data_IF_942962598036
#
_entry.id   IF_942962598036
#
_cell.length_a   1.000
_cell.length_b   1.000
_cell.length_c   1.000
_cell.angle_alpha   90.00
_cell.angle_beta   90.00
_cell.angle_gamma   90.00
#
_symmetry.space_group_name_H-M   'P 1'
#
loop_
_entity.id
_entity.type
_entity.pdbx_description
1 polymer ?
#
# COMPACT_ATOMS: atom_id res chain seq x y z
N UNK A 1 4.76 -9.04 13.89
CA UNK A 1 4.12 -7.58 14.40
C UNK A 1 4.22 -6.95 14.86
N UNK A 2 4.55 -5.71 14.46
CA UNK A 2 5.47 -4.32 14.87
C UNK A 2 3.98 -3.53 15.33
N UNK A 3 3.77 -3.11 16.23
CA UNK A 3 2.61 -2.10 16.93
C UNK A 3 3.08 -1.34 17.50
N UNK A 4 2.33 0.14 17.67
CA UNK A 4 2.79 1.53 18.35
C UNK A 4 2.32 2.59 17.45
N UNK A 5 2.36 3.85 17.72
CA UNK A 5 2.32 4.68 18.27
C UNK A 5 3.33 6.13 17.98
N UNK A 6 4.32 5.36 17.37
CA UNK A 6 5.69 6.27 17.34
C UNK A 6 6.40 6.18 15.96
N UNK A 7 7.25 7.13 15.81
CA UNK A 7 8.47 7.34 14.75
C UNK A 7 9.00 5.61 14.57
N UNK A 8 8.30 4.77 13.77
CA UNK A 8 8.78 4.01 13.28
C UNK A 8 9.54 3.51 11.90
N UNK A 9 11.32 3.25 12.57
CA UNK A 9 12.03 2.73 10.74
C UNK A 9 12.56 1.80 10.89
N UNK A 10 12.08 0.97 9.31
CA UNK A 10 12.41 -0.42 9.06
C UNK A 10 13.35 -0.01 8.40
N UNK A 11 14.86 -0.94 8.09
CA UNK A 11 15.50 -0.48 7.48
C UNK A 11 16.31 -2.01 6.78
N UNK A 12 16.75 -2.60 5.68
CA UNK A 12 17.79 -3.42 5.47
C UNK A 12 16.71 -5.01 6.10
N UNK A 13 15.71 -4.94 6.27
CA UNK A 13 14.97 -5.87 6.71
C UNK A 13 14.37 -7.05 5.62
N UNK A 14 13.92 -8.14 5.65
CA UNK A 14 13.23 -9.10 4.91
C UNK A 14 11.98 -9.38 6.01
N UNK A 15 10.85 -9.78 5.63
CA UNK A 15 9.69 -10.03 5.66
C UNK A 15 8.94 -11.08 5.23
N UNK A 16 9.10 -12.75 5.52
CA UNK A 16 8.63 -13.42 4.11
C UNK A 16 7.82 -14.40 5.23
N UNK A 17 6.45 -15.19 4.82
CA UNK A 17 5.63 -15.88 5.18
C UNK A 17 4.91 -15.43 6.35
N UNK A 18 4.52 -14.23 6.39
CA UNK A 18 3.71 -13.55 7.79
C UNK A 18 2.47 -14.12 7.69
N UNK A 19 1.12 -14.67 8.45
CA UNK A 19 0.22 -14.59 8.08
C UNK A 19 -0.27 -14.51 9.10
N UNK A 20 -1.56 -13.36 9.03
CA UNK A 20 -2.01 -12.78 10.10
C UNK A 20 -3.98 -12.89 9.56
N UNK A 21 -4.33 -13.78 10.72
CA UNK A 21 -5.20 -14.44 10.30
C UNK A 21 -6.73 -13.91 11.02
N UNK A 22 -6.18 -12.87 11.65
CA UNK A 22 -7.72 -12.73 12.84
C UNK A 22 -8.31 -11.60 12.42
N UNK A 23 -9.67 -11.81 12.45
CA UNK A 23 -11.03 -11.29 12.04
C UNK A 23 -11.46 -9.94 12.57
N UNK A 24 -10.50 -9.60 13.60
CA UNK A 24 -10.29 -7.95 14.03
C UNK A 24 -9.68 -7.02 12.80
N UNK A 25 -10.17 -5.81 13.50
CA UNK A 25 -9.59 -4.84 12.03
C UNK A 25 -8.10 -4.46 12.24
N UNK A 26 -7.49 -5.20 12.81
CA UNK A 26 -5.84 -5.40 12.91
C UNK A 26 -4.69 -5.85 12.20
N UNK A 27 -5.27 -6.88 10.96
CA UNK A 27 -4.80 -7.71 10.07
C UNK A 27 -3.22 -7.14 9.11
N UNK A 28 -2.41 -6.80 9.48
CA UNK A 28 -0.99 -6.05 9.23
C UNK A 28 0.22 -6.46 10.33
N UNK A 29 1.34 -6.87 9.08
CA UNK A 29 2.82 -7.49 10.16
C UNK A 29 3.13 -6.35 10.71
N UNK A 30 2.60 -4.67 10.09
CA UNK A 30 3.26 -3.65 10.50
C UNK A 30 1.59 -2.61 10.77
N UNK A 31 1.31 -2.46 11.71
CA UNK A 31 0.22 -1.59 12.62
C UNK A 31 0.65 -0.50 12.79
N UNK A 32 -0.20 0.46 12.60
CA UNK A 32 0.04 2.00 13.54
C UNK A 32 -1.78 2.00 14.16
N UNK A 33 -1.48 2.52 15.01
CA UNK A 33 -2.67 3.05 15.70
C UNK A 33 -3.15 4.47 15.23
N UNK A 34 -4.61 4.57 15.41
CA UNK A 34 -5.63 5.76 15.05
C UNK A 34 -5.12 6.68 15.99
N UNK A 35 -4.36 7.86 15.70
CA UNK A 35 -3.94 9.06 16.82
C UNK A 35 -3.98 10.36 15.96
N UNK A 36 -4.26 11.58 17.43
CA UNK A 36 -4.64 12.76 16.53
C UNK A 36 -2.80 12.91 16.12
N UNK A 37 -1.92 12.77 17.18
CA UNK A 37 -0.28 13.15 16.75
C UNK A 37 0.00 12.15 15.59
N UNK A 38 1.05 13.26 14.86
CA UNK A 38 1.30 12.62 13.84
C UNK A 38 2.75 11.77 14.12
N UNK A 39 2.55 10.51 13.53
CA UNK A 39 3.58 9.42 13.32
C UNK A 39 4.29 9.51 12.00
N UNK A 40 5.49 8.54 12.00
CA UNK A 40 6.20 8.70 10.84
C UNK A 40 6.36 7.13 10.44
N UNK A 41 5.97 6.21 10.12
CA UNK A 41 6.33 5.02 9.93
C UNK A 41 7.60 5.09 8.13
N UNK A 42 8.94 5.18 8.23
CA UNK A 42 9.42 4.96 7.30
C UNK A 42 9.94 3.43 6.83
N UNK A 43 9.76 2.76 5.93
CA UNK A 43 10.52 1.87 5.43
C UNK A 43 11.53 1.73 4.28
N UNK A 44 12.67 1.12 4.37
CA UNK A 44 13.64 1.41 3.42
C UNK A 44 14.22 0.44 3.03
N UNK A 45 14.79 0.15 1.57
CA UNK A 45 15.53 -0.70 1.28
C UNK A 45 15.17 -2.40 2.35
N UNK A 46 14.05 -2.75 2.09
CA UNK A 46 13.02 -4.10 2.76
C UNK A 46 12.16 -4.40 2.04
N UNK A 47 12.33 -6.49 1.85
CA UNK A 47 12.01 -6.98 0.91
C UNK A 47 10.39 -7.51 2.42
N UNK A 48 9.25 -7.32 1.23
CA UNK A 48 8.01 -8.67 2.17
C UNK A 48 7.70 -9.47 1.12
N UNK A 49 7.54 -10.69 1.13
CA UNK A 49 6.90 -11.97 0.57
C UNK A 49 6.22 -12.78 1.34
N UNK A 50 5.17 -13.30 0.32
CA UNK A 50 4.38 -14.43 0.52
C UNK A 50 4.05 -14.29 2.09
N UNK A 51 3.79 -12.71 2.09
CA UNK A 51 2.85 -12.41 3.18
C UNK A 51 1.31 -12.09 3.36
N UNK A 52 0.21 -12.54 4.14
CA UNK A 52 -0.82 -12.46 3.84
C UNK A 52 -1.51 -11.89 5.42
N UNK A 53 -2.69 -10.68 4.99
CA UNK A 53 -3.48 -10.05 6.18
C UNK A 53 -4.81 -9.79 5.82
N UNK A 54 -5.77 -9.91 6.73
CA UNK A 54 -6.92 -10.42 6.38
C UNK A 54 -7.87 -9.11 6.07
N UNK A 55 -7.42 -8.02 7.45
CA UNK A 55 -8.17 -6.65 6.90
C UNK A 55 -6.86 -5.46 7.75
N UNK A 56 -6.89 -4.47 6.22
CA UNK A 56 -5.81 -3.57 6.04
C UNK A 56 -4.36 -3.98 5.63
N UNK A 57 -4.21 -5.25 5.07
CA UNK A 57 -2.89 -5.89 4.28
C UNK A 57 -1.68 -5.88 5.51
N UNK A 58 -0.95 -6.10 4.92
CA UNK A 58 0.65 -6.06 5.24
C UNK A 58 0.78 -4.92 6.35
N UNK A 59 0.51 -3.93 5.73
CA UNK A 59 0.80 -2.70 6.38
C UNK A 59 -0.52 -1.87 6.48
N UNK A 60 -1.47 -1.79 8.01
CA UNK A 60 -1.84 -1.04 8.10
C UNK A 60 -1.63 0.40 9.01
N UNK A 61 -2.11 1.93 7.79
CA UNK A 61 -1.64 2.58 8.36
C UNK A 61 -3.15 3.74 8.35
N UNK A 62 -3.26 4.47 9.66
CA UNK A 62 -4.49 4.47 9.91
C UNK A 62 -4.15 5.89 10.66
N UNK A 63 -4.61 7.21 10.41
CA UNK A 63 -4.94 8.65 11.23
C UNK A 63 -3.27 9.41 10.98
N UNK A 64 -3.25 10.22 11.75
CA UNK A 64 -2.67 11.65 10.91
C UNK A 64 -1.13 10.93 10.84
N UNK A 65 -0.65 10.36 10.18
CA UNK A 65 0.75 9.13 9.94
C UNK A 65 1.13 9.29 8.58
N UNK A 66 2.48 9.06 8.70
CA UNK A 66 3.22 9.40 7.23
C UNK A 66 3.65 8.33 6.78
N UNK A 67 3.10 7.43 6.07
CA UNK A 67 4.01 5.97 5.48
C UNK A 67 5.18 6.48 4.63
N UNK A 68 6.35 6.14 4.55
CA UNK A 68 7.17 6.42 3.59
C UNK A 68 7.79 5.15 3.25
N UNK A 69 7.79 4.63 1.47
CA UNK A 69 8.24 3.50 1.66
C UNK A 69 9.54 3.94 0.30
N UNK A 70 10.39 3.43 0.68
CA UNK A 70 11.73 3.71 -0.49
C UNK A 70 12.43 2.25 -0.76
N UNK A 71 12.93 2.09 -1.96
CA UNK A 71 13.96 1.12 -2.32
C UNK A 71 13.45 -0.38 -2.07
N UNK A 72 12.49 -0.39 -1.60
CA UNK A 72 11.79 -1.83 -1.04
C UNK A 72 10.97 -2.35 -1.68
N UNK A 73 10.90 -3.94 -1.78
CA UNK A 73 9.64 -4.84 -2.76
C UNK A 73 9.29 -5.70 -1.91
N UNK A 74 7.78 -5.76 -2.77
CA UNK A 74 6.67 -6.48 -2.11
C UNK A 74 6.24 -7.47 -2.80
N UNK A 75 6.81 -8.40 -2.44
CA UNK A 75 6.39 -10.68 -4.19
C UNK A 75 5.09 -11.07 -2.61
N UNK A 76 4.10 -11.38 -4.48
CA UNK A 76 3.33 -12.93 -3.67
C UNK A 76 2.80 -12.81 -2.53
N UNK A 77 2.40 -11.14 -2.23
CA UNK A 77 1.85 -10.79 -1.11
C UNK A 77 -0.07 -10.37 -1.33
N UNK A 78 -0.86 -11.12 -0.16
CA UNK A 78 -2.28 -11.18 -0.41
C UNK A 78 -2.69 -10.19 0.86
N UNK A 79 -3.02 -9.05 0.14
CA UNK A 79 -4.22 -8.06 1.21
C UNK A 79 -5.84 -8.61 0.80
N UNK A 80 -6.22 -8.86 2.19
CA UNK A 80 -7.60 -9.03 2.46
C UNK A 80 -8.46 -7.50 1.35
N UNK A 81 -9.24 -7.13 2.41
CA UNK A 81 -10.19 -6.52 1.59
C UNK A 81 -9.79 -4.74 1.47
N UNK A 82 -8.47 -4.82 2.01
CA UNK A 82 -8.13 -3.27 2.08
C UNK A 82 -6.37 -3.23 1.17
N UNK A 83 -6.17 -3.70 -0.13
CA UNK A 83 -5.02 -3.77 -0.72
C UNK A 83 -3.75 -4.88 1.05
N UNK A 84 -2.57 -4.55 -0.14
CA UNK A 84 -1.33 -5.48 1.00
C UNK A 84 -1.28 -4.18 1.92
N UNK A 85 -1.59 -2.84 1.25
CA UNK A 85 -1.30 -1.53 2.24
C UNK A 85 -1.95 -1.14 2.48
N UNK A 86 -2.99 -0.63 3.36
CA UNK A 86 -4.55 -0.26 3.55
C UNK A 86 -4.08 1.30 4.26
N UNK A 87 -4.15 2.54 3.84
CA UNK A 87 -3.99 3.58 4.18
C UNK A 87 -5.33 4.64 4.83
N UNK A 88 -5.61 5.25 6.26
CA UNK A 88 -6.52 6.10 5.74
C UNK A 88 -6.21 7.29 6.70
N UNK A 89 -7.39 8.21 6.45
CA UNK A 89 -6.53 9.67 6.97
C UNK A 89 -5.11 9.79 7.38
N UNK A 90 -4.73 9.81 6.31
CA UNK A 90 -2.96 9.53 6.22
C UNK A 90 -2.11 10.27 5.34
N UNK A 91 -0.67 10.05 4.90
CA UNK A 91 0.07 10.80 3.98
C UNK A 91 0.93 9.57 3.68
N UNK A 92 1.16 9.46 2.68
CA UNK A 92 1.31 7.94 2.14
C UNK A 92 2.91 8.88 0.52
N UNK A 93 3.88 8.19 0.88
CA UNK A 93 4.96 8.49 -0.16
C UNK A 93 5.58 7.00 -0.33
N UNK A 94 5.80 6.19 -2.23
CA UNK A 94 5.94 5.39 -2.13
C UNK A 94 7.11 5.84 -3.57
N UNK A 95 8.56 5.62 -3.22
CA UNK A 95 9.30 5.55 -4.39
C UNK A 95 10.27 4.66 -4.46
N UNK A 96 10.63 4.55 -5.81
CA UNK A 96 12.06 3.90 -6.05
C UNK A 96 11.64 2.35 -5.59
N UNK A 97 10.31 1.15 -5.69
CA UNK A 97 9.98 0.37 -4.73
C UNK A 97 9.04 -0.86 -5.85
N UNK A 98 9.34 -1.71 -5.75
CA UNK A 98 8.71 -2.76 -6.60
C UNK A 98 7.61 -3.37 -6.05
N UNK A 99 6.73 -3.38 -6.74
CA UNK A 99 5.26 -4.31 -5.86
C UNK A 99 5.07 -5.76 -7.12
N UNK A 100 5.03 -6.78 -6.76
CA UNK A 100 5.21 -7.75 -7.63
C UNK A 100 4.13 -9.21 -7.79
N UNK A 101 3.09 -9.43 -8.59
CA UNK A 101 1.99 -10.74 -8.53
C UNK A 101 1.30 -10.22 -6.92
N UNK A 102 1.21 -8.85 -6.52
CA UNK A 102 0.52 -8.97 -5.08
C UNK A 102 -1.23 -8.89 -5.78
N UNK A 103 -2.03 -9.48 -4.88
CA UNK A 103 -3.29 -9.41 -4.83
C UNK A 103 -4.48 -9.21 -4.17
N UNK A 104 -5.28 -8.60 -4.35
CA UNK A 104 -6.02 -7.67 -3.07
C UNK A 104 -7.40 -7.93 -3.79
N UNK A 105 -8.81 -7.58 -2.66
CA UNK A 105 -10.16 -7.08 -2.71
C UNK A 105 -10.23 -5.54 -3.30
N UNK A 106 -9.53 -4.94 -3.01
CA UNK A 106 -9.22 -3.55 -3.37
C UNK A 106 -7.70 -3.07 -3.43
N UNK A 107 -7.28 -2.78 -4.56
CA UNK A 107 -5.83 -2.50 -4.61
C UNK A 107 -5.12 -3.23 -4.72
N UNK A 108 -4.99 -4.05 -5.82
CA UNK A 108 -4.28 -5.32 -5.72
C UNK A 108 -2.74 -5.16 -4.44
N UNK A 109 -2.16 -3.82 -4.43
CA UNK A 109 -1.35 -3.18 -3.61
C UNK A 109 -1.42 -2.52 -2.63
N UNK A 110 -2.77 -1.77 -2.96
CA UNK A 110 -2.60 -0.46 -2.18
C UNK A 110 -4.13 -0.11 -2.39
N UNK A 111 -4.56 -0.14 -0.70
CA UNK A 111 -6.14 0.86 -0.86
C UNK A 111 -6.07 2.45 0.09
N UNK A 112 -6.64 3.64 -0.87
CA UNK A 112 -6.02 4.82 0.48
C UNK A 112 -7.53 5.62 0.19
N UNK A 113 -7.70 5.73 1.36
CA UNK A 113 -8.81 6.84 1.36
C UNK A 113 -8.44 8.16 2.78
N UNK A 114 -9.37 9.20 2.34
CA UNK A 114 -9.46 10.11 2.71
C UNK A 114 -7.59 10.91 2.99
N UNK A 115 -6.88 11.00 1.95
CA UNK A 115 -5.66 10.76 2.50
C UNK A 115 -5.09 11.31 1.26
N UNK A 116 -3.37 11.65 1.61
CA UNK A 116 -2.96 11.95 0.15
C UNK A 116 -1.74 10.42 -0.13
N UNK A 117 -1.76 10.37 -1.52
CA UNK A 117 -1.10 9.58 -1.92
C UNK A 117 0.22 9.93 -2.95
N UNK A 118 1.07 9.83 -2.92
CA UNK A 118 2.30 9.92 -4.02
C UNK A 118 3.20 8.96 -3.99
N UNK A 119 3.26 8.60 -5.43
CA UNK A 119 3.98 7.51 -5.89
C UNK A 119 4.73 7.72 -7.19
N UNK A 120 6.13 7.35 -7.43
CA UNK A 120 7.11 8.06 -8.07
C UNK A 120 7.92 6.86 -8.40
N UNK A 121 9.26 6.97 -9.14
CA UNK A 121 9.72 6.05 -9.74
C UNK A 121 9.39 4.53 -9.39
N UNK A 122 8.40 4.20 -9.64
CA UNK A 122 8.37 2.80 -9.10
C UNK A 122 7.62 1.78 -9.76
N UNK A 123 8.00 0.81 -9.89
CA UNK A 123 7.08 -0.47 -10.51
C UNK A 123 5.61 -1.66 -10.26
N UNK A 124 5.25 -1.79 -10.74
CA UNK A 124 3.58 -2.28 -10.40
C UNK A 124 3.86 -3.48 -11.69
N UNK A 125 3.66 -5.04 -10.64
CA UNK A 125 4.08 -5.50 -12.17
C UNK A 125 3.03 -6.66 -11.51
N UNK A 126 2.15 -7.30 -12.82
CA UNK A 126 0.79 -8.25 -12.72
C UNK A 126 0.03 -8.34 -11.15
N UNK A 127 -0.17 -6.95 -10.95
CA UNK A 127 -1.24 -7.16 -9.65
C UNK A 127 -2.31 -6.65 -9.70
N UNK A 128 -2.91 -7.98 -9.20
CA UNK A 128 -4.87 -8.12 -9.63
C UNK A 128 -5.66 -7.65 -8.38
N UNK A 129 -6.55 -7.09 -8.44
CA UNK A 129 -7.78 -7.10 -7.16
C UNK A 129 -9.03 -7.31 -7.93
N UNK A 130 -10.09 -7.08 -7.53
CA UNK A 130 -11.56 -6.81 -8.19
C UNK A 130 -11.51 -5.37 -8.80
N UNK A 131 -11.47 -4.44 -7.55
CA UNK A 131 -11.37 -3.28 -8.15
C UNK A 131 -9.84 -2.51 -7.91
N UNK A 132 -9.21 -2.04 -8.92
CA UNK A 132 -7.57 -1.56 -9.17
C UNK A 132 -6.89 -2.44 -8.96
N UNK A 133 -7.04 -3.06 -10.20
CA UNK A 133 -5.39 -3.79 -9.88
C UNK A 133 -4.02 -3.85 -9.26
N UNK A 134 -3.92 -2.61 -9.23
CA UNK A 134 -3.01 -2.14 -8.43
C UNK A 134 -3.37 -1.09 -6.95
N UNK A 135 -3.82 -0.09 -7.32
CA UNK A 135 -4.86 0.97 -6.64
C UNK A 135 -5.69 1.07 -6.48
N UNK A 136 -6.35 1.29 -5.22
CA UNK A 136 -7.71 1.84 -5.25
C UNK A 136 -7.52 3.67 -4.32
N UNK A 137 -8.29 4.26 -4.72
CA UNK A 137 -8.78 5.64 -4.17
C UNK A 137 -10.06 5.93 -3.88
N UNK A 138 -9.96 5.84 -2.53
CA UNK A 138 -11.56 6.62 -2.01
C UNK A 138 -11.29 8.12 -1.20
N UNK A 139 -11.73 9.16 -1.63
CA UNK A 139 -11.72 10.54 -1.20
C UNK A 139 -10.55 10.78 -1.18
N UNK A 140 -9.43 11.05 -2.05
CA UNK A 140 -8.18 10.94 -1.76
C UNK A 140 -7.67 11.70 -3.32
N UNK A 141 -6.22 12.53 -2.83
CA UNK A 141 -5.42 12.97 -3.87
C UNK A 141 -4.32 12.21 -4.06
N UNK A 142 -4.41 12.08 -5.31
CA UNK A 142 -3.03 10.98 -5.61
C UNK A 142 -2.22 11.50 -6.94
N UNK A 143 -0.98 11.64 -6.59
CA UNK A 143 0.33 11.69 -7.53
C UNK A 143 0.87 10.75 -8.64
N UNK A 144 0.91 10.68 -9.32
CA UNK A 144 1.98 9.62 -9.74
C UNK A 144 2.91 10.43 -10.74
N UNK A 145 3.98 9.80 -10.92
CA UNK A 145 5.27 10.31 -11.66
C UNK A 145 6.79 9.28 -11.95
N UNK A 146 6.68 9.18 -13.09
CA UNK A 146 7.68 8.02 -13.91
C UNK A 146 7.53 6.48 -12.75
N UNK A 147 6.03 6.09 -13.38
CA UNK A 147 5.93 4.46 -12.31
C UNK A 147 5.34 3.66 -13.67
N UNK A 148 5.49 2.39 -13.22
CA UNK A 148 5.34 1.58 -14.72
C UNK A 148 4.17 0.59 -13.75
N UNK A 149 2.68 0.68 -14.80
CA UNK A 149 1.94 -0.46 -14.83
C UNK A 149 1.89 -1.18 -15.22
N UNK A 150 2.45 -2.37 -15.30
CA UNK A 150 2.86 -3.39 -16.20
C UNK A 150 1.74 -5.30 -15.81
N UNK A 151 0.78 -5.36 -17.12
CA UNK A 151 0.19 -6.13 -16.59
C UNK A 151 -0.44 -6.37 -15.17
N UNK A 152 -1.64 -5.15 -15.10
CA UNK A 152 -2.39 -5.08 -13.96
C UNK A 152 -3.70 -4.89 -13.97
N UNK A 153 -3.97 -5.79 -13.53
CA UNK A 153 -5.78 -6.29 -13.66
C UNK A 153 -6.73 -5.88 -12.17
N UNK A 154 -7.84 -4.93 -12.70
CA UNK A 154 -8.93 -5.16 -12.02
C UNK A 154 -10.26 -5.30 -12.28
N UNK A 155 -11.31 -6.37 -12.57
CA UNK A 155 -12.67 -6.30 -12.75
C UNK A 155 -13.06 -4.83 -12.98
N UNK A 156 -12.77 -4.27 -11.78
CA UNK A 156 -13.53 -2.15 -12.26
C UNK A 156 -12.25 -1.21 -12.17
N UNK A 157 -11.74 -1.05 -13.39
CA UNK A 157 -10.66 0.48 -13.01
C UNK A 157 -8.73 0.04 -13.90
N UNK A 158 -8.88 -1.89 -14.16
CA UNK A 158 -7.65 -1.53 -14.98
C UNK A 158 -6.50 -1.71 -13.84
N UNK A 159 -5.49 -0.94 -13.89
CA UNK A 159 -4.92 -0.86 -12.86
C UNK A 159 -5.17 0.34 -11.63
N UNK A 160 -6.07 0.92 -11.54
CA UNK A 160 -6.54 2.07 -10.65
C UNK A 160 -7.85 2.09 -10.89
N UNK A 161 -8.76 1.95 -9.69
CA UNK A 161 -9.73 2.47 -9.45
C UNK A 161 -10.09 3.75 -8.49
N UNK A 162 -10.65 5.24 -8.53
CA UNK A 162 -10.75 5.65 -8.14
C UNK A 162 -12.24 6.21 -8.07
N UNK A 163 -13.09 6.57 -7.08
CA UNK A 163 -13.82 6.83 -6.52
C UNK A 163 -14.54 8.42 -6.37
N UNK A 164 -13.49 8.90 -5.83
CA UNK A 164 -13.24 10.70 -5.49
C UNK A 164 -11.97 11.19 -5.10
N UNK A 165 -11.70 12.46 -5.33
CA UNK A 165 -11.01 13.06 -5.13
C UNK A 165 -10.05 13.65 -6.36
N UNK A 166 -9.09 14.22 -6.37
CA UNK A 166 -7.73 14.54 -7.56
C UNK A 166 -7.12 13.46 -7.71
N UNK A 167 -6.94 13.41 -9.07
CA UNK A 167 -5.21 12.85 -9.48
C UNK A 167 -4.71 13.73 -10.30
N UNK A 168 -3.28 13.26 -10.60
CA UNK A 168 -2.22 13.97 -11.12
C UNK A 168 -1.62 13.08 -11.59
N UNK A 169 -1.24 12.77 -12.97
CA UNK A 169 -0.61 11.93 -13.56
C UNK A 169 0.79 12.73 -14.53
N UNK A 170 1.86 12.54 -14.14
CA UNK A 170 2.63 13.44 -14.99
C UNK A 170 3.58 12.40 -15.48
N UNK A 171 3.92 11.05 -15.89
CA UNK A 171 4.25 10.21 -17.13
C UNK A 171 3.69 8.61 -16.31
N UNK A 172 3.34 7.71 -17.00
CA UNK A 172 3.24 6.40 -16.75
C UNK A 172 3.46 5.58 -17.97
N UNK A 173 4.24 4.15 -18.26
CA UNK A 173 4.15 3.66 -18.76
C UNK A 173 3.56 2.17 -18.62
N UNK A 174 2.60 1.55 -19.89
CA UNK A 174 1.69 0.36 -19.49
C UNK A 174 1.90 -1.11 -20.46
#
# INVERSE_FOLDING_TARGET
MIWGIFDVKIENSEFDNNYLLDDGDYGGVIYTLQSNYPSKLNISNCSFSNSYGAYGGIIRNIGNNFLNIKDSKFIVNIGGIGGMIYSRYSNITIHNSEFLNNESIYGGVIFVANSNFTVFASLFLNNSANNGGAIYIQSANMKFNKSDFINTSGLKGGFLYHDAGNISIISLIF
#
